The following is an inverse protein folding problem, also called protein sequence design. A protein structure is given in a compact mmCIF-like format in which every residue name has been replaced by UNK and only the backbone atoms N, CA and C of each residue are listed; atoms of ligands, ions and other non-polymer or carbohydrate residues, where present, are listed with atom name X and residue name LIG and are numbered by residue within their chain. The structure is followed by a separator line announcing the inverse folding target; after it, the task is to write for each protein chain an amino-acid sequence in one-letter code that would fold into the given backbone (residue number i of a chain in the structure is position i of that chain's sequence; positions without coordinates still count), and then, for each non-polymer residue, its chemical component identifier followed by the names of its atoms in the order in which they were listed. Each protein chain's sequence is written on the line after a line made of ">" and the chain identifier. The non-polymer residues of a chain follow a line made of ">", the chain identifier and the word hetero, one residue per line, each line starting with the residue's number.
data_IF_251979384847
#
_entry.id   IF_251979384847
#
_cell.length_a   1.000
_cell.length_b   1.000
_cell.length_c   1.000
_cell.angle_alpha   90.00
_cell.angle_beta   90.00
_cell.angle_gamma   90.00
#
_symmetry.space_group_name_H-M   'P 1'
#
loop_
_entity.id
_entity.type
_entity.pdbx_description
1 polymer ?
#
# COMPACT_ATOMS: atom_id res chain seq x y z
N UNK A 1 1.21 -14.94 -1.26
CA UNK A 1 1.41 -13.50 -1.30
C UNK A 1 1.25 -13.28 0.19
N UNK A 2 0.47 -13.08 0.69
CA UNK A 2 0.09 -12.86 2.57
C UNK A 2 1.13 -12.98 3.32
N UNK A 3 1.81 -14.37 3.09
CA UNK A 3 2.62 -14.16 4.15
C UNK A 3 4.58 -13.51 3.95
N UNK A 4 4.27 -12.71 2.59
CA UNK A 4 5.45 -11.83 2.26
C UNK A 4 4.98 -10.86 2.53
N UNK A 5 4.22 -10.06 2.87
CA UNK A 5 3.29 -9.07 3.18
C UNK A 5 3.18 -8.41 4.80
N UNK A 6 2.61 -9.55 5.68
CA UNK A 6 2.15 -8.83 6.79
C UNK A 6 2.79 -8.59 7.66
N UNK A 7 4.32 -8.60 7.54
CA UNK A 7 5.44 -7.90 8.70
C UNK A 7 5.96 -6.72 7.91
N UNK A 8 5.30 -6.08 6.92
CA UNK A 8 6.04 -5.25 5.79
C UNK A 8 4.94 -4.18 6.08
N UNK A 9 3.78 -4.20 6.18
CA UNK A 9 2.35 -2.97 6.05
C UNK A 9 2.72 -2.12 7.25
N UNK A 10 3.02 -1.36 6.58
CA UNK A 10 3.08 0.07 7.54
C UNK A 10 2.14 1.21 7.10
N UNK A 11 1.69 2.25 8.31
CA UNK A 11 0.77 3.29 7.53
C UNK A 11 0.77 4.05 6.20
N UNK A 12 0.53 3.53 5.28
CA UNK A 12 0.85 4.37 3.67
C UNK A 12 1.84 3.25 3.11
N UNK A 13 1.87 1.98 3.26
CA UNK A 13 2.46 1.13 1.95
C UNK A 13 1.34 1.11 0.96
N UNK A 14 2.23 1.11 -0.20
CA UNK A 14 1.88 0.89 -1.56
C UNK A 14 1.71 -0.40 -1.82
N UNK A 15 1.27 -1.17 -2.26
CA UNK A 15 1.45 -2.58 -2.43
C UNK A 15 1.47 -2.66 -4.34
N UNK A 16 2.74 -3.26 -4.81
CA UNK A 16 3.00 -3.69 -5.89
C UNK A 16 2.21 -4.65 -6.43
N UNK A 17 1.49 -4.77 -7.78
CA UNK A 17 0.77 -6.37 -7.81
C UNK A 17 1.18 -6.24 -8.86
N UNK A 18 1.25 -7.55 -10.05
CA UNK A 18 0.97 -7.47 -11.33
C UNK A 18 -0.68 -8.41 -11.41
N UNK A 19 -1.07 -7.59 -12.20
CA UNK A 19 -2.42 -8.67 -13.10
C UNK A 19 -2.49 -9.57 -13.73
N UNK A 20 -1.51 -10.19 -14.20
CA UNK A 20 -1.21 -10.90 -15.06
C UNK A 20 -1.29 -12.49 -15.11
N UNK A 21 -1.42 -12.74 -14.55
CA UNK A 21 -1.32 -14.46 -14.08
C UNK A 21 -2.38 -14.87 -13.61
N UNK A 22 -2.90 -16.60 -14.11
CA UNK A 22 -4.32 -16.79 -14.07
C UNK A 22 -4.72 -17.28 -12.46
N UNK A 23 -3.69 -17.01 -11.45
CA UNK A 23 -4.24 -17.04 -10.17
C UNK A 23 -4.25 -15.47 -9.47
N UNK A 24 -4.12 -14.41 -9.56
CA UNK A 24 -4.09 -13.29 -9.31
C UNK A 24 -5.40 -12.50 -8.75
N UNK A 25 -6.30 -12.72 -9.42
CA UNK A 25 -7.58 -12.46 -9.05
C UNK A 25 -8.22 -13.36 -7.20
N UNK A 26 -7.93 -15.04 -7.46
CA UNK A 26 -7.89 -15.67 -6.56
C UNK A 26 -6.98 -14.93 -5.28
N UNK A 27 -5.98 -14.69 -5.29
CA UNK A 27 -4.95 -14.27 -3.99
C UNK A 27 -5.58 -13.42 -3.43
N UNK A 28 -6.44 -12.23 -4.46
CA UNK A 28 -6.88 -10.58 -4.10
C UNK A 28 -7.85 -10.31 -3.02
N UNK A 29 -9.14 -11.32 -3.21
CA UNK A 29 -9.90 -11.37 -2.13
C UNK A 29 -9.76 -11.76 -0.69
N UNK A 30 -8.91 -12.73 -0.21
CA UNK A 30 -7.74 -13.07 0.67
C UNK A 30 -7.26 -11.77 1.25
N UNK A 31 -6.60 -11.22 0.28
CA UNK A 31 -5.32 -10.12 0.36
C UNK A 31 -6.16 -9.36 1.03
N UNK A 32 -7.28 -8.82 0.41
CA UNK A 32 -7.88 -7.51 1.02
C UNK A 32 -8.69 -7.67 2.54
N UNK A 33 -9.03 -9.11 2.71
CA UNK A 33 -9.55 -9.80 3.62
C UNK A 33 -8.83 -9.60 4.84
N UNK A 34 -7.54 -9.68 4.81
CA UNK A 34 -6.39 -10.37 5.68
C UNK A 34 -5.71 -8.48 5.94
N UNK A 35 -5.47 -7.72 5.23
CA UNK A 35 -5.51 -6.31 4.97
C UNK A 35 -6.58 -5.09 6.19
N UNK A 36 -7.70 -5.52 6.00
CA UNK A 36 -8.56 -5.34 6.52
C UNK A 36 -8.63 -5.52 8.04
N UNK A 37 -8.56 -7.04 8.26
CA UNK A 37 -8.72 -7.77 9.76
C UNK A 37 -7.24 -7.42 10.44
N UNK A 38 -6.22 -7.11 9.67
CA UNK A 38 -5.15 -6.34 10.53
C UNK A 38 -5.16 -5.05 10.89
N UNK A 39 -6.06 -4.10 11.06
CA UNK A 39 -6.45 -2.57 11.00
C UNK A 39 -6.22 -1.56 10.40
N UNK A 40 -5.85 -2.46 8.52
CA UNK A 40 -5.90 -1.12 7.72
C UNK A 40 -7.04 -1.07 6.62
N UNK A 41 -7.05 0.22 6.62
CA UNK A 41 -7.68 0.51 5.65
C UNK A 41 -6.87 0.61 3.57
N UNK A 42 -7.70 -0.27 3.26
CA UNK A 42 -7.68 -0.23 1.69
C UNK A 42 -7.99 0.90 1.12
N UNK A 43 -7.28 1.77 0.71
CA UNK A 43 -8.08 2.75 -0.67
C UNK A 43 -6.97 2.91 -2.14
N UNK A 44 -7.17 3.97 -2.56
CA UNK A 44 -6.66 4.60 -3.50
C UNK A 44 -5.40 5.47 -3.11
N UNK A 45 -4.31 4.98 -4.37
CA UNK A 45 -3.03 6.21 -4.07
C UNK A 45 -3.38 7.28 -3.82
N UNK A 46 -4.44 7.96 -4.67
CA UNK A 46 -4.85 9.24 -4.56
C UNK A 46 -4.97 10.17 -3.11
N UNK A 47 -5.74 9.04 -2.15
CA UNK A 47 -6.01 9.44 -0.68
C UNK A 47 -4.84 9.43 0.45
N UNK A 48 -3.93 8.77 -0.29
CA UNK A 48 -2.72 8.89 0.38
C UNK A 48 -1.83 9.71 0.05
N UNK A 49 -1.52 10.49 -0.85
CA UNK A 49 -0.43 11.21 -1.31
C UNK A 49 -0.19 12.60 -0.93
N UNK A 50 0.76 13.12 -0.62
CA UNK A 50 0.40 14.68 -0.21
C UNK A 50 0.40 15.70 -2.29
N UNK A 51 -0.28 15.99 -2.20
CA UNK A 51 -0.64 16.87 -3.52
C UNK A 51 0.38 17.95 -3.48
N UNK A 52 0.25 18.72 -2.42
CA UNK A 52 1.19 19.89 -2.28
C UNK A 52 2.48 19.84 -0.94
N UNK A 53 3.08 20.90 -1.03
CA UNK A 53 3.91 20.98 0.35
C UNK A 53 4.28 19.39 0.98
N UNK A 54 5.04 18.94 -0.21
CA UNK A 54 6.13 17.46 0.36
C UNK A 54 7.33 17.68 -0.73
N UNK A 55 8.34 16.64 0.37
CA UNK A 55 9.33 16.62 -0.28
C UNK A 55 9.56 15.19 -0.72
N UNK A 56 10.75 14.67 -1.79
CA UNK A 56 11.14 13.15 -1.85
C UNK A 56 12.25 12.97 -1.16
N UNK A 57 12.49 12.23 -0.39
CA UNK A 57 13.53 11.57 -0.12
C UNK A 57 13.99 10.68 -0.67
N UNK A 58 15.67 10.28 -0.80
CA UNK A 58 16.29 9.21 -1.23
C UNK A 58 15.83 7.78 -1.36
N UNK A 59 15.09 7.32 -0.94
CA UNK A 59 14.13 5.91 -1.10
C UNK A 59 12.39 6.67 -1.75
N UNK A 60 12.51 7.83 -2.56
CA UNK A 60 11.29 7.91 -3.65
C UNK A 60 10.11 8.12 -2.46
N UNK A 61 10.13 8.19 -1.35
CA UNK A 61 8.78 8.29 -0.10
C UNK A 61 8.34 10.34 -0.01
N UNK A 62 7.46 10.17 0.02
CA UNK A 62 6.97 11.95 0.21
C UNK A 62 7.19 11.98 1.65
N UNK A 63 7.76 12.91 1.91
CA UNK A 63 7.69 13.40 3.45
C UNK A 63 6.98 14.92 3.35
N UNK A 64 6.22 15.55 4.02
CA UNK A 64 5.26 16.40 4.49
C UNK A 64 6.30 17.49 4.92
N UNK A 65 6.41 18.70 4.46
CA UNK A 65 6.93 19.57 5.18
C UNK A 65 6.31 20.23 6.06
N UNK A 66 7.17 20.63 7.41
CA UNK A 66 6.34 21.30 8.26
C UNK A 66 6.51 22.62 7.88
N UNK A 67 5.46 23.56 8.25
CA UNK A 67 5.43 24.62 8.04
C UNK A 67 6.38 25.01 9.81
#
# INVERSE_FOLDING_TARGET
>A
MWNRLKNKLDGGAIILSHNGTKHTADSLDMLIKNIKASGFQVTTVSEIIYKDNYSINNNGTQIRNQK
#
